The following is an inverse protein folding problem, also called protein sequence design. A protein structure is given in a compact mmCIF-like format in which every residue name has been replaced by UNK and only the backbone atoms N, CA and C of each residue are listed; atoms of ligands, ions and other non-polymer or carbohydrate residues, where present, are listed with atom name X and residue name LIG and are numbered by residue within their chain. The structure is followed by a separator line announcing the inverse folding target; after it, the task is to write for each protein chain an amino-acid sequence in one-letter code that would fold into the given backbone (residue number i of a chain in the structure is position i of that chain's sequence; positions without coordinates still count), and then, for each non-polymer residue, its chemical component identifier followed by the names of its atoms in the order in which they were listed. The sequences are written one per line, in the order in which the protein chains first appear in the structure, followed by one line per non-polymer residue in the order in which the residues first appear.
data_IF_119528668232
#
_entry.id   IF_119528668232
#
_cell.length_a   1.000
_cell.length_b   1.000
_cell.length_c   1.000
_cell.angle_alpha   90.00
_cell.angle_beta   90.00
_cell.angle_gamma   90.00
#
_symmetry.space_group_name_H-M   'P 1'
#
loop_
_entity.id
_entity.type
_entity.pdbx_description
1 polymer ?
#
# COMPACT_ATOMS: atom_id res chain seq x y z
N UNK A 1 -1.64 -27.44 -34.39
CA UNK A 1 -1.57 -26.62 -33.15
C UNK A 1 -1.16 -25.53 -33.53
N UNK A 2 -1.74 -24.27 -33.79
CA UNK A 2 -1.37 -23.30 -33.99
C UNK A 2 -1.65 -22.25 -32.98
N UNK A 3 -0.03 -22.10 -32.10
CA UNK A 3 0.25 -20.73 -31.52
C UNK A 3 0.13 -19.77 -32.01
N UNK A 4 -0.90 -18.82 -31.92
CA UNK A 4 -0.86 -17.63 -32.32
C UNK A 4 0.08 -16.96 -31.33
N UNK A 5 1.14 -16.00 -32.31
CA UNK A 5 2.20 -14.88 -31.07
C UNK A 5 1.36 -14.10 -30.27
N UNK A 6 1.18 -14.42 -28.82
CA UNK A 6 1.12 -13.12 -28.13
C UNK A 6 1.14 -11.60 -28.76
N UNK A 7 0.21 -11.12 -29.61
CA UNK A 7 0.58 -9.46 -30.16
C UNK A 7 1.09 -8.46 -28.87
N UNK A 8 2.21 -8.65 -28.58
CA UNK A 8 2.67 -7.45 -27.87
C UNK A 8 2.28 -6.37 -28.38
N UNK A 9 1.33 -5.37 -27.71
CA UNK A 9 0.55 -4.14 -27.84
C UNK A 9 1.95 -3.40 -28.18
N UNK A 10 1.56 -2.33 -29.31
CA UNK A 10 2.51 -1.62 -29.67
C UNK A 10 2.53 -0.45 -28.30
N UNK A 11 4.20 -0.21 -27.82
CA UNK A 11 4.45 1.17 -26.71
C UNK A 11 4.28 2.01 -27.65
N UNK A 12 3.39 2.79 -26.58
CA UNK A 12 3.18 4.21 -26.96
C UNK A 12 2.93 5.18 -25.99
N UNK A 13 3.41 6.43 -25.74
CA UNK A 13 2.90 6.90 -24.73
C UNK A 13 1.52 6.98 -24.29
N UNK A 14 0.67 6.87 -24.84
CA UNK A 14 -0.63 6.74 -24.29
C UNK A 14 -0.97 5.36 -23.56
N UNK A 15 -0.10 3.68 -23.94
CA UNK A 15 -0.21 2.81 -23.04
C UNK A 15 0.80 2.76 -22.27
N UNK A 16 1.56 3.85 -22.05
CA UNK A 16 2.88 3.59 -20.93
C UNK A 16 2.04 4.59 -19.84
N UNK A 17 1.28 5.52 -20.22
CA UNK A 17 -0.01 6.17 -19.53
C UNK A 17 -0.69 5.37 -18.39
N UNK A 18 -1.72 4.14 -19.55
CA UNK A 18 -2.37 3.65 -18.90
C UNK A 18 -1.80 2.24 -17.67
N UNK A 19 -0.78 2.30 -18.16
CA UNK A 19 -0.04 1.03 -17.45
C UNK A 19 0.27 1.55 -16.27
N UNK A 20 0.86 2.89 -16.03
CA UNK A 20 1.19 3.61 -14.80
C UNK A 20 0.06 3.66 -14.40
N UNK A 21 -1.19 4.16 -14.35
CA UNK A 21 -2.29 4.36 -14.10
C UNK A 21 -3.11 2.95 -13.71
N UNK A 22 -3.03 2.24 -14.32
CA UNK A 22 -3.42 0.79 -13.76
C UNK A 22 -2.35 0.76 -12.48
N UNK A 23 -1.25 0.59 -12.18
CA UNK A 23 -0.25 0.33 -11.77
C UNK A 23 -0.52 1.31 -10.43
N UNK A 24 -0.73 2.87 -10.23
CA UNK A 24 -1.04 3.21 -9.39
C UNK A 24 -2.43 3.43 -8.78
N UNK A 25 -3.58 2.73 -9.27
CA UNK A 25 -4.76 2.16 -8.59
C UNK A 25 -4.09 0.89 -8.04
N UNK A 26 -3.47 -0.05 -8.47
CA UNK A 26 -3.15 -1.12 -7.94
C UNK A 26 -2.19 -1.44 -6.48
N UNK A 27 -1.44 -0.23 -6.71
CA UNK A 27 -0.66 0.37 -5.48
C UNK A 27 -1.25 0.84 -3.97
N UNK A 28 -1.51 0.00 -3.09
CA UNK A 28 -2.72 0.20 -1.76
C UNK A 28 -1.37 0.64 -0.39
N UNK A 29 -1.52 1.54 0.16
CA UNK A 29 -0.96 1.99 1.26
C UNK A 29 -0.79 1.44 1.93
N UNK A 30 -2.27 0.85 2.84
CA UNK A 30 -1.95 -0.18 3.74
C UNK A 30 -1.06 -1.65 3.23
N UNK A 31 -1.03 -2.00 2.37
CA UNK A 31 0.01 -3.18 1.53
C UNK A 31 1.22 -2.87 1.40
N UNK A 32 1.53 -1.43 1.49
CA UNK A 32 3.15 -0.86 1.40
C UNK A 32 3.53 -0.80 3.15
N UNK A 33 1.89 -0.35 3.95
CA UNK A 33 2.65 -0.91 5.54
C UNK A 33 3.07 -1.83 5.81
N UNK A 34 2.11 -2.94 5.39
CA UNK A 34 2.00 -4.48 5.79
C UNK A 34 3.54 -5.21 5.12
N UNK A 35 3.98 -5.01 3.64
CA UNK A 35 5.36 -5.29 3.11
C UNK A 35 6.41 -4.89 4.24
N UNK A 36 6.12 -3.60 4.50
CA UNK A 36 7.48 -3.24 5.43
C UNK A 36 7.36 -3.62 7.11
N UNK A 37 5.95 -4.05 7.67
CA UNK A 37 6.34 -5.02 8.33
C UNK A 37 6.71 -6.60 8.48
N UNK A 38 6.61 -6.70 7.11
CA UNK A 38 7.18 -8.44 6.58
C UNK A 38 8.86 -8.32 6.53
N UNK A 39 9.21 -7.07 5.54
CA UNK A 39 10.38 -6.90 6.04
C UNK A 39 11.55 -6.69 7.37
N UNK A 40 10.79 -5.95 7.77
CA UNK A 40 10.94 -5.79 9.81
C UNK A 40 11.12 -7.03 10.57
N UNK A 41 10.10 -7.86 9.97
CA UNK A 41 9.99 -9.21 10.55
C UNK A 41 8.86 -9.52 11.97
N UNK A 42 8.23 -8.46 11.97
CA UNK A 42 7.38 -8.04 13.00
C UNK A 42 5.98 -8.78 12.42
N UNK A 43 5.63 -9.27 11.38
CA UNK A 43 4.84 -10.34 11.08
C UNK A 43 5.71 -10.89 9.97
N UNK A 44 5.05 -12.45 9.69
CA UNK A 44 5.36 -13.01 8.71
C UNK A 44 4.29 -13.18 7.76
N UNK A 45 4.53 -13.73 6.19
CA UNK A 45 3.33 -14.36 5.53
C UNK A 45 2.72 -15.48 5.88
N UNK A 46 3.13 -16.64 7.37
CA UNK A 46 2.27 -17.29 7.89
C UNK A 46 1.34 -16.64 8.74
N UNK A 47 1.70 -15.80 9.52
CA UNK A 47 0.67 -14.64 10.16
C UNK A 47 -0.83 -13.89 9.38
N UNK A 48 -0.09 -13.82 8.04
CA UNK A 48 -1.61 -13.55 6.98
C UNK A 48 -2.29 -14.13 7.14
N UNK A 49 -1.79 -15.43 6.25
CA UNK A 49 -2.48 -16.81 6.15
C UNK A 49 -3.20 -17.20 6.78
N UNK A 50 -2.75 -17.32 8.01
CA UNK A 50 -3.50 -18.11 9.30
C UNK A 50 -4.34 -16.95 9.99
N UNK A 51 -4.54 -15.43 9.18
CA UNK A 51 -5.53 -14.65 10.24
C UNK A 51 -4.32 -14.05 11.85
N UNK A 52 -3.57 -14.43 11.94
CA UNK A 52 -3.03 -14.74 13.09
C UNK A 52 -3.48 -13.25 14.06
N UNK A 53 -3.69 -13.55 15.58
CA UNK A 53 -3.99 -12.00 16.18
C UNK A 53 -3.38 -10.83 16.23
N UNK A 54 -1.56 -11.06 16.11
CA UNK A 54 -1.00 -9.74 15.46
C UNK A 54 -1.43 -9.08 14.32
N UNK A 55 -1.79 -9.69 12.89
CA UNK A 55 -1.80 -9.83 11.80
C UNK A 55 -3.44 -8.84 11.62
N UNK A 56 -4.02 -9.38 12.66
CA UNK A 56 -5.35 -8.85 12.74
C UNK A 56 -5.17 -7.38 13.31
N UNK A 57 -4.70 -7.50 14.70
CA UNK A 57 -4.70 -6.12 15.00
C UNK A 57 -3.87 -5.13 14.32
N UNK A 58 -2.69 -5.28 13.92
CA UNK A 58 -1.73 -4.44 12.67
C UNK A 58 -2.52 -3.96 11.94
N UNK A 59 -3.56 -4.93 10.77
CA UNK A 59 -4.96 -4.32 10.02
C UNK A 59 -5.31 -3.58 10.83
N UNK A 60 -6.26 -3.64 11.86
CA UNK A 60 -7.01 -2.73 12.47
C UNK A 60 -6.16 -1.29 12.55
N UNK A 61 -5.16 -1.35 13.23
CA UNK A 61 -4.35 -0.22 13.85
C UNK A 61 -3.70 0.65 12.47
N UNK A 62 -3.77 0.04 11.13
CA UNK A 62 -3.29 0.17 9.79
C UNK A 62 -4.72 1.24 8.85
N UNK A 63 -5.95 0.61 9.45
CA UNK A 63 -7.11 1.04 8.94
C UNK A 63 -7.58 2.85 10.01
N UNK A 64 -7.66 2.00 11.05
CA UNK A 64 -7.80 3.40 11.70
C UNK A 64 -6.68 4.78 11.61
N UNK A 65 -5.66 4.24 11.37
CA UNK A 65 -4.82 5.40 11.35
C UNK A 65 -4.68 5.80 9.57
N UNK A 66 -5.07 4.76 8.33
CA UNK A 66 -5.42 5.89 7.05
C UNK A 66 -6.90 6.41 7.41
N UNK A 67 -7.86 6.19 8.01
CA UNK A 67 -9.34 6.96 8.24
C UNK A 67 -8.80 8.21 8.89
N UNK A 68 -7.84 8.33 9.96
CA UNK A 68 -7.47 9.60 10.27
C UNK A 68 -6.63 10.62 9.59
N UNK A 69 -5.66 9.91 8.56
CA UNK A 69 -5.00 10.78 7.85
C UNK A 69 -6.33 11.29 6.91
N UNK A 70 -7.36 10.32 6.43
CA UNK A 70 -7.58 11.13 5.18
C UNK A 70 -9.18 11.78 5.56
N UNK A 71 -9.28 12.31 7.32
CA UNK A 71 -9.43 12.81 7.75
C UNK A 71 -9.05 14.93 7.58
N UNK A 72 -7.82 14.45 7.52
CA UNK A 72 -6.95 16.00 7.61
C UNK A 72 -6.42 15.81 6.08
N UNK A 73 -6.20 14.96 5.24
CA UNK A 73 -5.39 15.11 4.01
C UNK A 73 -6.78 15.76 3.08
N UNK A 74 -7.24 16.45 2.73
CA UNK A 74 -8.24 16.71 1.18
C UNK A 74 -7.52 16.23 0.11
N UNK A 75 -7.04 15.12 0.19
CA UNK A 75 -6.43 14.17 -1.23
C UNK A 75 -7.44 14.03 -1.98
N UNK A 76 -7.20 14.47 -3.48
CA UNK A 76 -8.43 14.19 -4.77
C UNK A 76 -7.56 13.39 -5.60
N UNK A 77 -7.63 12.53 -6.06
CA UNK A 77 -6.88 11.46 -7.27
C UNK A 77 -8.29 11.43 -8.54
N UNK A 78 -9.07 12.77 -8.30
CA UNK A 78 -9.49 12.43 -9.14
C UNK A 78 -9.18 12.88 -10.59
N UNK A 79 -8.28 13.79 -10.40
CA UNK A 79 -7.33 14.70 -11.53
C UNK A 79 -5.95 13.60 -11.82
N UNK A 80 -5.83 12.91 -11.78
CA UNK A 80 -4.90 12.06 -12.48
C UNK A 80 -4.35 11.82 -13.71
N UNK A 81 -3.14 12.74 -14.00
CA UNK A 81 -2.38 12.76 -15.63
C UNK A 81 -1.31 12.51 -15.45
N UNK A 82 -0.84 12.22 -16.99
CA UNK A 82 0.42 11.53 -17.06
C UNK A 82 1.48 12.42 -16.84
N UNK A 83 1.31 13.95 -16.19
CA UNK A 83 2.42 14.76 -16.06
C UNK A 83 2.29 14.45 -14.77
N UNK A 84 1.31 14.38 -13.62
CA UNK A 84 1.31 14.28 -12.32
C UNK A 84 1.39 12.99 -11.60
N UNK A 85 1.18 12.14 -12.55
CA UNK A 85 1.16 10.46 -11.87
C UNK A 85 2.43 10.17 -10.72
N UNK A 86 3.61 10.82 -10.97
CA UNK A 86 4.81 10.49 -10.21
C UNK A 86 4.32 11.08 -8.57
N UNK A 87 4.29 11.90 -8.95
CA UNK A 87 3.85 13.08 -7.78
C UNK A 87 2.31 12.26 -6.29
N UNK A 88 1.52 11.73 -7.55
CA UNK A 88 0.49 11.22 -6.52
C UNK A 88 1.13 9.65 -6.48
N UNK A 89 2.15 8.82 -7.04
CA UNK A 89 2.70 7.89 -6.47
C UNK A 89 3.71 7.94 -5.15
N UNK A 90 4.46 9.51 -5.44
CA UNK A 90 5.44 9.85 -4.27
C UNK A 90 4.44 10.44 -2.81
N UNK A 91 3.24 10.42 -3.26
CA UNK A 91 2.32 10.86 -1.92
C UNK A 91 1.35 9.63 -1.62
N UNK A 92 1.42 8.38 -2.01
CA UNK A 92 0.95 7.19 -1.55
C UNK A 92 2.40 6.89 -0.67
N UNK A 93 3.55 6.94 -1.34
CA UNK A 93 4.74 6.33 -0.36
C UNK A 93 4.63 7.02 0.74
N UNK A 94 4.71 8.48 0.82
CA UNK A 94 4.69 9.43 1.76
C UNK A 94 3.63 9.15 2.98
N UNK A 95 2.54 8.93 2.75
CA UNK A 95 1.61 8.34 3.57
C UNK A 95 1.88 7.02 3.82
N UNK A 96 2.39 6.58 3.58
CA UNK A 96 3.10 5.05 4.09
C UNK A 96 3.71 4.99 4.74
N UNK A 97 4.82 6.15 4.48
CA UNK A 97 5.79 6.56 6.07
C UNK A 97 5.34 6.98 6.55
N UNK A 98 4.32 7.64 7.03
CA UNK A 98 3.61 8.16 8.35
C UNK A 98 3.07 7.04 8.80
N UNK A 99 2.15 6.66 7.89
CA UNK A 99 1.04 5.36 8.61
C UNK A 99 2.18 4.26 9.55
N UNK A 100 3.50 4.12 8.58
CA UNK A 100 4.38 3.08 9.21
C UNK A 100 4.93 3.68 10.68
N UNK A 101 5.17 5.16 10.96
CA UNK A 101 5.62 5.41 11.60
C UNK A 101 4.59 5.57 12.96
N UNK A 102 3.54 5.58 12.97
CA UNK A 102 2.17 5.52 13.62
C UNK A 102 2.45 4.50 14.51
N UNK A 103 2.10 3.67 13.03
CA UNK A 103 1.86 2.08 13.66
C UNK A 103 3.13 1.30 14.97
N UNK A 104 4.56 1.76 14.04
CA UNK A 104 5.44 1.77 14.64
C UNK A 104 5.67 2.29 16.41
N UNK A 105 5.14 3.61 16.43
CA UNK A 105 4.95 4.11 17.88
C UNK A 105 4.17 3.52 19.21
N UNK A 106 3.04 3.11 17.83
CA UNK A 106 1.27 2.06 19.00
C UNK A 106 2.25 0.79 19.27
N UNK A 107 2.94 0.20 18.14
CA UNK A 107 3.21 -0.88 18.92
C UNK A 107 4.57 -0.76 19.74
N UNK A 108 5.30 -0.14 19.70
CA UNK A 108 6.28 0.12 21.03
C UNK A 108 5.53 0.68 22.43
N UNK A 109 3.92 1.52 22.35
CA UNK A 109 3.25 1.96 23.58
C UNK A 109 2.39 0.58 23.88
N UNK A 110 2.32 -0.40 22.74
CA UNK A 110 1.30 -1.47 23.22
C UNK A 110 1.99 -2.57 23.44
N UNK A 111 3.51 -2.83 23.53
CA UNK A 111 3.81 -4.12 23.61
C UNK A 111 3.30 -5.15 24.41
N UNK A 112 2.55 -5.06 25.85
CA UNK A 112 2.17 -5.81 26.21
C UNK A 112 1.14 -6.36 25.63
N UNK A 113 0.11 -6.21 24.77
CA UNK A 113 -0.68 -6.11 23.93
C UNK A 113 -0.77 -7.41 23.06
N UNK A 114 0.95 -7.18 22.49
CA UNK A 114 1.30 -8.32 21.12
C UNK A 114 2.49 -9.36 21.92
N UNK A 115 2.48 -9.14 23.25
CA UNK A 115 3.16 -10.55 23.91
C UNK A 115 2.45 -11.63 24.10
N UNK A 116 1.12 -11.89 23.62
CA UNK A 116 0.41 -13.25 24.00
C UNK A 116 -0.53 -13.56 22.87
#
# INVERSE_FOLDING_TARGET
MNNAPEQEKPFTEQHDYEVLLDSYHQLKVDELVINHCIDKGFITQLDIATNARKYVLLKGVIATTLHSFKLVDTFDDKNITKHNIDAYFEHKRELAKRVTKVVSERLLAGLSDFRH
#
